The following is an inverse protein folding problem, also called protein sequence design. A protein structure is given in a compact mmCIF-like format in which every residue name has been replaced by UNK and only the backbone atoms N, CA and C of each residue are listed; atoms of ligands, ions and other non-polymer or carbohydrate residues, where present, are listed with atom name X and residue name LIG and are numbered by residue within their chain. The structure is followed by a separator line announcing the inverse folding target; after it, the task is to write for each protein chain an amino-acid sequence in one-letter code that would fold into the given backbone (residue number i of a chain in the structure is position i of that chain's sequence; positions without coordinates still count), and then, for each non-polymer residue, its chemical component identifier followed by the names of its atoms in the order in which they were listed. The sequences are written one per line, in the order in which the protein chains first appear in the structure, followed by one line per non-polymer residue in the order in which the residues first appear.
data_IF_355325474705
#
_entry.id   IF_355325474705
#
_cell.length_a   1.000
_cell.length_b   1.000
_cell.length_c   1.000
_cell.angle_alpha   90.00
_cell.angle_beta   90.00
_cell.angle_gamma   90.00
#
_symmetry.space_group_name_H-M   'P 1'
#
loop_
_entity.id
_entity.type
_entity.pdbx_description
1 polymer ?
#
# COMPACT_ATOMS: atom_id res chain seq x y z
N UNK A 1 21.88 55.83 5.27
CA UNK A 1 22.69 54.60 5.16
C UNK A 1 22.00 53.76 5.70
N UNK A 2 21.62 52.75 5.31
CA UNK A 2 21.00 51.64 6.14
C UNK A 2 21.60 50.30 6.67
N UNK A 3 21.97 50.28 7.56
CA UNK A 3 22.58 48.75 7.94
C UNK A 3 22.23 47.88 7.73
N UNK A 4 22.54 46.65 6.96
CA UNK A 4 22.25 45.15 6.60
C UNK A 4 23.22 44.18 8.41
N UNK A 5 21.63 43.90 8.84
CA UNK A 5 22.40 42.69 10.01
C UNK A 5 21.39 41.49 9.62
N UNK A 6 22.69 40.47 9.33
CA UNK A 6 22.54 39.25 8.62
C UNK A 6 22.04 38.16 9.54
N UNK A 7 21.58 37.21 9.77
CA UNK A 7 21.94 35.57 10.12
C UNK A 7 22.21 35.11 11.17
N UNK A 8 20.99 34.26 11.86
CA UNK A 8 21.34 32.93 12.04
C UNK A 8 20.31 32.12 12.39
N UNK A 9 20.19 31.32 11.61
CA UNK A 9 18.94 29.88 11.71
C UNK A 9 19.97 28.71 11.57
N UNK A 10 19.16 27.75 13.10
CA UNK A 10 20.31 26.43 13.25
C UNK A 10 19.59 25.55 13.13
N UNK A 11 20.03 25.11 12.24
CA UNK A 11 19.03 23.74 11.72
C UNK A 11 20.05 22.80 12.06
N UNK A 12 20.24 21.73 13.20
CA UNK A 12 20.80 21.17 13.74
C UNK A 12 20.04 19.68 12.94
N UNK A 13 20.88 18.82 11.91
CA UNK A 13 20.62 17.95 11.52
C UNK A 13 21.92 17.06 11.48
N UNK A 14 21.09 15.94 12.38
CA UNK A 14 22.68 14.45 12.26
C UNK A 14 21.48 13.15 12.66
N UNK A 15 21.76 12.84 11.81
CA UNK A 15 21.01 11.60 11.72
C UNK A 15 22.10 10.42 11.09
N UNK A 16 22.40 9.43 12.06
CA UNK A 16 23.65 8.54 11.68
C UNK A 16 23.73 7.53 12.82
N UNK A 17 23.02 6.35 12.36
CA UNK A 17 22.81 5.29 13.25
C UNK A 17 24.02 4.71 12.53
N UNK A 18 25.00 3.99 12.89
CA UNK A 18 26.48 3.37 12.36
C UNK A 18 26.05 2.23 12.98
N UNK A 19 25.80 1.34 12.04
CA UNK A 19 26.36 -0.40 12.36
C UNK A 19 27.31 -1.08 13.34
N UNK A 20 27.41 -2.20 13.87
CA UNK A 20 28.38 -2.92 14.28
C UNK A 20 27.82 -4.13 14.56
N UNK A 21 27.96 -5.22 14.32
CA UNK A 21 27.76 -6.76 15.17
C UNK A 21 28.44 -7.07 16.30
N UNK A 22 27.44 -7.59 17.30
CA UNK A 22 27.80 -8.67 18.39
C UNK A 22 27.00 -9.85 18.69
N UNK A 23 27.44 -10.66 18.16
CA UNK A 23 26.95 -12.31 18.60
C UNK A 23 27.87 -12.69 19.67
N UNK A 24 27.46 -12.45 20.43
CA UNK A 24 28.02 -13.04 22.16
C UNK A 24 27.52 -14.54 21.88
N UNK A 25 28.90 -15.65 21.91
CA UNK A 25 28.52 -17.07 21.95
C UNK A 25 28.78 -17.51 23.68
N UNK A 26 28.20 -18.43 24.02
CA UNK A 26 28.97 -19.06 25.30
C UNK A 26 27.55 -19.11 26.07
N UNK A 27 27.34 -20.41 25.96
CA UNK A 27 26.36 -21.09 26.99
C UNK A 27 26.00 -23.09 27.19
N UNK A 28 27.05 -23.33 27.57
CA UNK A 28 27.31 -24.89 27.62
C UNK A 28 26.47 -25.39 28.48
N UNK A 29 25.38 -26.52 28.43
CA UNK A 29 24.98 -26.85 29.47
C UNK A 29 24.75 -28.50 28.57
N UNK A 30 25.58 -29.50 28.68
CA UNK A 30 24.64 -30.84 29.11
C UNK A 30 23.73 -31.60 28.34
N UNK A 31 24.15 -32.24 27.19
CA UNK A 31 23.68 -33.78 27.41
C UNK A 31 22.13 -34.52 28.22
N UNK A 32 22.00 -35.14 27.02
CA UNK A 32 21.32 -36.01 26.51
C UNK A 32 20.76 -36.28 25.30
N UNK A 33 21.42 -36.68 24.45
CA UNK A 33 21.09 -37.19 23.55
C UNK A 33 20.40 -38.96 23.83
N UNK A 34 18.80 -39.19 23.09
CA UNK A 34 17.97 -40.11 22.94
C UNK A 34 17.87 -40.70 22.08
N UNK A 35 17.98 -42.18 21.32
CA UNK A 35 18.38 -42.28 20.12
C UNK A 35 16.61 -42.48 19.95
N UNK A 36 15.94 -42.22 18.80
CA UNK A 36 14.39 -42.12 18.60
C UNK A 36 15.10 -42.98 17.33
N UNK A 37 15.23 -44.19 16.84
CA UNK A 37 14.82 -44.38 15.60
C UNK A 37 13.21 -45.27 15.22
N UNK A 38 12.19 -44.08 15.23
CA UNK A 38 11.14 -44.78 14.26
C UNK A 38 10.92 -43.77 12.93
N UNK A 39 11.05 -43.42 11.93
CA UNK A 39 10.05 -43.70 11.12
C UNK A 39 8.56 -42.49 11.03
N UNK A 40 9.38 -41.98 9.52
CA UNK A 40 8.26 -41.28 8.77
C UNK A 40 7.84 -39.81 9.37
N UNK A 41 7.68 -39.13 8.10
CA UNK A 41 7.12 -37.77 7.98
C UNK A 41 7.99 -36.53 8.23
N UNK A 42 8.88 -35.64 7.66
CA UNK A 42 9.24 -34.55 8.20
C UNK A 42 9.63 -33.88 6.74
N UNK A 43 8.44 -33.42 6.42
CA UNK A 43 8.20 -32.26 5.12
C UNK A 43 9.05 -30.80 5.55
N UNK A 44 9.89 -29.83 5.23
CA UNK A 44 10.60 -28.79 5.61
C UNK A 44 9.10 -27.97 5.45
N UNK A 45 8.94 -27.53 6.56
CA UNK A 45 7.69 -26.02 7.05
C UNK A 45 8.30 -24.84 6.40
N UNK A 46 7.99 -25.07 5.04
CA UNK A 46 8.33 -23.40 3.97
C UNK A 46 6.58 -23.09 4.65
N UNK A 47 6.69 -21.99 5.62
CA UNK A 47 5.35 -20.99 5.29
C UNK A 47 5.46 -20.04 4.26
N UNK A 48 5.51 -20.55 3.51
CA UNK A 48 4.85 -19.99 1.94
C UNK A 48 4.32 -18.69 2.65
N UNK A 49 4.86 -17.62 2.66
CA UNK A 49 4.21 -16.39 2.67
C UNK A 49 3.06 -16.31 2.15
N UNK A 50 2.02 -16.33 2.23
CA UNK A 50 0.96 -16.41 1.49
C UNK A 50 0.55 -14.77 0.79
N UNK A 51 1.30 -14.42 0.07
CA UNK A 51 1.42 -13.39 -1.18
C UNK A 51 -0.03 -13.38 -1.38
N UNK A 52 -0.81 -12.47 -0.50
CA UNK A 52 -2.01 -12.40 -0.56
C UNK A 52 -2.13 -11.38 -1.51
N UNK A 53 -1.71 -11.83 -2.89
CA UNK A 53 -2.48 -11.25 -4.13
C UNK A 53 -3.75 -11.34 -4.51
N UNK A 54 -4.67 -10.66 -3.45
CA UNK A 54 -5.84 -10.04 -3.53
C UNK A 54 -6.17 -9.33 -4.81
N UNK A 55 -5.98 -9.69 -6.08
CA UNK A 55 -6.75 -8.70 -6.58
C UNK A 55 -7.92 -9.41 -6.69
N UNK A 56 -9.15 -8.59 -6.16
CA UNK A 56 -10.24 -9.23 -5.57
C UNK A 56 -11.28 -8.67 -6.30
N UNK A 57 -10.82 -7.50 -6.97
CA UNK A 57 -11.67 -6.42 -8.60
C UNK A 57 -11.31 -7.42 -9.75
N UNK A 58 -12.40 -6.93 -10.31
CA UNK A 58 -12.28 -7.52 -11.69
C UNK A 58 -11.38 -6.38 -12.58
N UNK A 59 -10.99 -6.87 -13.50
CA UNK A 59 -9.78 -6.35 -14.60
C UNK A 59 -10.58 -5.29 -15.07
N UNK A 60 -12.19 -5.22 -15.41
CA UNK A 60 -12.45 -4.55 -15.83
C UNK A 60 -12.99 -2.93 -15.33
N UNK A 61 -13.11 -3.49 -13.99
CA UNK A 61 -13.64 -2.08 -12.45
C UNK A 61 -12.12 -1.52 -12.59
N UNK A 62 -10.74 -2.00 -12.57
CA UNK A 62 -9.84 -1.46 -12.30
C UNK A 62 -9.53 -0.91 -13.65
N UNK A 63 -10.12 -0.94 -15.03
CA UNK A 63 -9.42 0.15 -16.18
C UNK A 63 -10.44 1.28 -16.08
N UNK A 64 -11.63 0.60 -15.67
CA UNK A 64 -12.68 2.35 -15.04
C UNK A 64 -12.55 3.02 -14.22
N UNK A 65 -11.87 2.74 -13.43
CA UNK A 65 -11.08 3.01 -12.34
C UNK A 65 -10.00 3.59 -12.51
N UNK A 66 -9.01 3.64 -13.24
CA UNK A 66 -8.18 4.06 -14.07
C UNK A 66 -8.45 5.11 -15.19
N UNK A 67 -9.50 4.50 -15.73
CA UNK A 67 -10.01 5.87 -16.84
C UNK A 67 -10.56 7.02 -16.17
N UNK A 68 -11.27 7.15 -15.39
CA UNK A 68 -11.85 8.20 -14.06
C UNK A 68 -10.17 8.60 -13.97
N UNK A 69 -9.80 8.26 -13.22
CA UNK A 69 -8.36 9.29 -12.81
C UNK A 69 -7.69 9.67 -13.53
N UNK A 70 -7.85 9.24 -14.69
CA UNK A 70 -7.34 10.17 -15.72
C UNK A 70 -7.68 11.12 -16.46
N UNK A 71 -9.28 11.05 -16.54
CA UNK A 71 -10.26 12.25 -16.83
C UNK A 71 -9.61 13.44 -15.63
N UNK A 72 -10.34 12.85 -14.51
CA UNK A 72 -9.95 14.18 -13.05
C UNK A 72 -8.11 14.36 -13.06
N UNK A 73 -7.36 14.18 -13.26
CA UNK A 73 -6.30 14.41 -13.10
C UNK A 73 -5.66 15.14 -14.84
N UNK A 74 -6.30 15.24 -15.38
CA UNK A 74 -6.35 15.43 -17.11
C UNK A 74 -4.77 15.01 -17.20
N UNK A 75 -4.71 13.67 -17.17
CA UNK A 75 -3.27 12.47 -17.24
C UNK A 75 -3.70 12.34 -18.44
N UNK A 76 -2.47 12.85 -19.91
CA UNK A 76 -2.26 12.22 -20.95
C UNK A 76 -2.84 10.67 -21.51
N UNK A 77 -3.49 9.96 -22.19
CA UNK A 77 -3.50 8.55 -22.34
C UNK A 77 -2.51 7.72 -22.18
N UNK A 78 -1.19 7.98 -22.96
CA UNK A 78 -0.25 7.56 -22.47
C UNK A 78 0.26 7.64 -21.15
N UNK A 79 0.05 7.55 -19.99
CA UNK A 79 0.40 7.57 -18.74
C UNK A 79 -0.26 5.99 -18.25
N UNK A 80 0.68 5.15 -18.17
CA UNK A 80 0.37 4.03 -17.39
C UNK A 80 0.19 3.95 -16.23
N UNK A 81 -1.00 3.55 -15.58
CA UNK A 81 -1.65 3.49 -14.47
C UNK A 81 -1.27 1.89 -14.24
N UNK A 82 -0.93 1.68 -12.84
CA UNK A 82 -0.61 0.43 -12.57
C UNK A 82 -1.63 0.21 -11.36
N UNK A 83 -1.97 -0.73 -10.70
CA UNK A 83 -3.19 -1.08 -10.00
C UNK A 83 -2.59 -0.65 -8.33
N UNK A 84 -0.96 -0.80 -8.73
CA UNK A 84 -0.38 -0.41 -6.96
C UNK A 84 -0.12 1.10 -7.29
N UNK A 85 -0.13 2.16 -8.11
CA UNK A 85 -0.34 3.58 -8.66
C UNK A 85 -0.96 4.09 -7.34
N UNK A 86 -0.19 5.13 -6.37
CA UNK A 86 -1.11 6.04 -5.35
C UNK A 86 -1.73 7.01 -6.00
N UNK A 87 -2.49 7.48 -5.21
CA UNK A 87 -2.91 8.71 -5.70
C UNK A 87 -2.03 10.22 -5.75
N UNK A 88 -1.74 9.92 -4.86
CA UNK A 88 -0.89 11.23 -4.35
C UNK A 88 0.46 11.02 -5.05
N UNK A 89 0.96 10.04 -5.19
CA UNK A 89 2.12 9.84 -6.93
C UNK A 89 1.36 10.36 -8.15
N UNK A 90 0.49 10.21 -8.56
CA UNK A 90 -0.25 10.86 -9.59
C UNK A 90 -0.24 12.21 -9.40
N UNK A 91 -0.04 13.27 -8.43
CA UNK A 91 -0.52 14.05 -8.19
C UNK A 91 -1.87 14.68 -7.62
N UNK A 92 -2.60 13.53 -7.23
CA UNK A 92 -3.89 14.29 -6.66
C UNK A 92 -3.84 14.25 -5.67
N UNK A 93 -4.59 15.77 -5.47
CA UNK A 93 -4.95 15.87 -4.27
C UNK A 93 -5.95 15.99 -3.36
N UNK A 94 -6.25 16.35 -2.18
CA UNK A 94 -7.54 15.96 -1.37
C UNK A 94 -9.16 16.19 -1.86
N UNK A 95 -9.07 17.13 -2.71
CA UNK A 95 -9.98 17.66 -3.42
C UNK A 95 -10.28 16.79 -4.85
N UNK A 96 -8.91 16.68 -5.27
CA UNK A 96 -9.53 15.59 -6.85
C UNK A 96 -9.72 14.34 -6.02
N UNK A 97 -9.14 13.33 -5.05
CA UNK A 97 -9.41 12.18 -4.55
C UNK A 97 -11.38 12.50 -4.35
N UNK A 98 -12.06 13.32 -3.61
CA UNK A 98 -13.23 13.75 -3.88
C UNK A 98 -14.17 13.38 -4.95
N UNK A 99 -13.36 14.15 -5.48
CA UNK A 99 -14.35 13.81 -7.34
C UNK A 99 -14.35 12.74 -7.86
N UNK A 100 -12.77 11.98 -7.99
CA UNK A 100 -12.78 10.93 -8.22
C UNK A 100 -13.71 9.67 -7.93
N UNK A 101 -13.91 9.97 -6.31
CA UNK A 101 -15.02 8.99 -5.74
C UNK A 101 -16.33 9.22 -5.89
N UNK A 102 -16.61 10.61 -6.03
CA UNK A 102 -18.00 10.64 -7.01
C UNK A 102 -18.28 10.30 -8.32
N UNK A 103 -17.24 10.43 -9.20
CA UNK A 103 -17.10 10.10 -10.24
C UNK A 103 -17.23 8.15 -10.17
N UNK A 104 -16.95 7.32 -9.65
CA UNK A 104 -16.78 6.49 -9.42
C UNK A 104 -18.63 5.89 -8.85
N UNK A 105 -18.61 7.00 -7.59
CA UNK A 105 -20.45 6.03 -6.98
C UNK A 105 -21.30 6.65 -8.57
N UNK A 106 -21.09 7.80 -9.25
CA UNK A 106 -22.18 7.81 -10.37
C UNK A 106 -21.89 6.42 -11.44
N UNK A 107 -20.94 6.57 -11.65
CA UNK A 107 -20.16 5.41 -12.83
C UNK A 107 -20.70 3.70 -12.51
N UNK A 108 -20.71 3.79 -11.26
CA UNK A 108 -21.26 2.27 -10.83
C UNK A 108 -22.64 2.33 -9.84
N UNK A 109 -23.21 3.29 -9.90
CA UNK A 109 -24.53 3.57 -9.32
C UNK A 109 -24.20 2.85 -7.66
N UNK A 110 -22.90 3.15 -6.98
CA UNK A 110 -23.33 2.62 -5.43
C UNK A 110 -22.91 3.76 -4.52
N UNK A 111 -23.23 3.75 -3.34
CA UNK A 111 -22.55 4.48 -2.47
C UNK A 111 -21.58 4.33 -1.95
N UNK A 112 -20.03 4.87 -1.60
CA UNK A 112 -19.39 4.73 -0.78
C UNK A 112 -19.07 5.72 0.40
N UNK A 113 -19.01 5.37 1.67
CA UNK A 113 -18.89 6.39 3.20
C UNK A 113 -17.27 7.03 2.53
N UNK A 114 -17.26 8.00 3.28
CA UNK A 114 -16.26 9.00 2.89
C UNK A 114 -14.63 8.80 3.99
N UNK A 115 -15.37 7.89 4.94
CA UNK A 115 -14.00 7.75 5.82
C UNK A 115 -13.70 6.19 4.80
N UNK A 116 -14.25 5.93 3.94
CA UNK A 116 -13.84 4.48 3.60
C UNK A 116 -12.93 5.40 1.94
N UNK A 117 -13.08 6.05 1.44
CA UNK A 117 -13.06 6.75 0.29
C UNK A 117 -11.76 7.73 0.83
N UNK A 118 -11.64 8.15 1.99
CA UNK A 118 -10.66 9.02 2.79
C UNK A 118 -9.00 7.97 2.72
N UNK A 119 -9.86 6.68 2.92
CA UNK A 119 -8.70 5.72 3.43
C UNK A 119 -7.96 5.00 1.86
N UNK A 120 -8.63 5.27 0.74
CA UNK A 120 -8.12 4.63 -0.15
C UNK A 120 -7.28 5.69 -0.50
N UNK A 121 -5.76 5.06 -0.89
CA UNK A 121 -4.28 4.94 -1.26
C UNK A 121 -3.66 4.74 -2.63
N UNK A 122 -4.70 3.71 -3.23
CA UNK A 122 -3.81 2.91 -4.59
C UNK A 122 -5.59 2.95 -5.19
N UNK A 123 -5.04 2.94 -6.57
CA UNK A 123 -5.86 2.16 -7.58
C UNK A 123 -6.52 0.84 -7.19
N UNK A 124 -5.66 0.22 -6.64
CA UNK A 124 -6.36 -1.54 -6.76
C UNK A 124 -7.21 -1.15 -5.25
N UNK A 125 -6.78 -0.26 -3.98
CA UNK A 125 -7.92 -0.11 -3.19
C UNK A 125 -9.07 0.12 -3.55
N UNK A 126 -9.54 1.55 -4.49
CA UNK A 126 -10.40 1.60 -4.69
C UNK A 126 -11.21 0.63 -5.64
N UNK A 127 -10.81 -0.08 -6.74
CA UNK A 127 -11.43 -1.01 -7.36
C UNK A 127 -11.93 -2.40 -6.52
N UNK A 128 -11.01 -2.94 -5.70
CA UNK A 128 -11.47 -3.93 -4.78
C UNK A 128 -12.95 -3.05 -4.01
N UNK A 129 -12.42 -1.92 -3.29
CA UNK A 129 -13.44 -1.59 -2.43
C UNK A 129 -14.69 -1.73 -3.67
N UNK A 130 -15.18 -0.89 -4.70
CA UNK A 130 -16.10 -0.94 -5.47
C UNK A 130 -16.94 -1.92 -6.10
N UNK A 131 -15.72 -3.00 -6.04
CA UNK A 131 -16.36 -4.63 -6.73
C UNK A 131 -17.19 -4.75 -5.56
N UNK A 132 -16.41 -4.73 -4.09
CA UNK A 132 -17.33 -5.39 -2.69
C UNK A 132 -18.67 -4.78 -2.71
N UNK A 133 -19.06 -3.05 -3.24
CA UNK A 133 -20.03 -2.58 -2.75
C UNK A 133 -20.83 -3.08 -3.93
N UNK A 134 -20.45 -2.88 -5.08
CA UNK A 134 -21.19 -3.62 -6.25
C UNK A 134 -21.79 -4.90 -5.82
N UNK A 135 -21.29 -5.96 -5.55
CA UNK A 135 -21.66 -7.34 -5.00
C UNK A 135 -22.84 -7.45 -3.87
N UNK A 136 -22.41 -6.39 -3.36
CA UNK A 136 -23.20 -5.81 -2.00
C UNK A 136 -24.62 -5.86 -2.09
N UNK A 137 -25.03 -4.55 -3.00
CA UNK A 137 -25.89 -4.14 -3.76
C UNK A 137 -26.85 -5.17 -4.75
N UNK A 138 -26.06 -6.16 -5.41
CA UNK A 138 -27.36 -7.36 -6.10
C UNK A 138 -27.27 -8.34 -5.44
N UNK A 139 -27.05 -8.58 -4.03
CA UNK A 139 -27.19 -9.70 -3.11
C UNK A 139 -28.43 -9.31 -2.41
#
# INVERSE_FOLDING_TARGET
MATVSATSVNFGASLKPCFNNNRKTDGTSALKMVRVVWTKNVYPSLKTSRFNVCCAAKPETVQKVCEIVKKQLALSDETELTPESKFAALGADSLDTVEIVMGLEEEFDISVEEESSQNITTVQEAADLIEKLVQKKEG
#
